data_IF_919615953435
#
_entry.id   IF_919615953435
#
_cell.length_a   1.000
_cell.length_b   1.000
_cell.length_c   1.000
_cell.angle_alpha   90.00
_cell.angle_beta   90.00
_cell.angle_gamma   90.00
#
_symmetry.space_group_name_H-M   'P 1'
#
loop_
_entity.id
_entity.type
_entity.pdbx_description
1 polymer ?
#
# COMPACT_ATOMS: atom_id res chain seq x y z
N UNK A 1 2.31 -23.22 65.70
CA UNK A 1 1.40 -23.34 64.87
C UNK A 1 0.90 -21.96 63.88
N UNK A 2 1.71 -21.93 63.13
CA UNK A 2 1.83 -20.87 62.19
C UNK A 2 0.88 -21.26 60.92
N UNK A 3 -0.34 -20.53 60.60
CA UNK A 3 -0.93 -20.93 59.51
C UNK A 3 -0.68 -20.16 58.35
N UNK A 4 -0.37 -20.71 56.94
CA UNK A 4 0.13 -19.87 55.69
C UNK A 4 -1.01 -19.09 55.21
N UNK A 5 -1.05 -17.49 55.16
CA UNK A 5 -2.08 -17.07 54.51
C UNK A 5 -2.06 -17.51 52.76
N UNK A 6 -3.33 -17.86 52.36
CA UNK A 6 -3.37 -17.77 50.77
C UNK A 6 -3.63 -16.25 50.47
N UNK A 7 -2.94 -15.86 49.61
CA UNK A 7 -3.00 -15.14 48.66
C UNK A 7 -3.86 -14.96 47.52
N UNK A 8 -4.96 -14.65 47.06
CA UNK A 8 -5.89 -15.05 46.00
C UNK A 8 -5.45 -14.56 44.75
N UNK A 9 -4.74 -15.45 43.84
CA UNK A 9 -4.28 -14.74 42.37
C UNK A 9 -5.31 -14.28 41.75
N UNK A 10 -5.47 -12.97 41.84
CA UNK A 10 -6.34 -12.08 40.31
C UNK A 10 -6.21 -12.47 39.19
N UNK A 11 -6.45 -13.00 38.72
CA UNK A 11 -6.82 -12.96 36.86
C UNK A 11 -6.97 -11.94 36.53
N UNK A 12 -6.25 -11.11 36.29
CA UNK A 12 -6.72 -10.07 35.72
C UNK A 12 -6.98 -10.41 33.79
N UNK A 13 -8.24 -10.54 33.58
CA UNK A 13 -8.78 -10.71 32.21
C UNK A 13 -8.04 -9.81 31.31
N UNK A 14 -7.22 -10.15 30.53
CA UNK A 14 -6.22 -9.96 29.51
C UNK A 14 -7.90 -9.46 28.65
N UNK A 15 -7.83 -8.13 28.79
CA UNK A 15 -8.51 -7.31 27.92
C UNK A 15 -7.24 -7.17 26.32
N UNK A 16 -7.80 -7.83 25.54
CA UNK A 16 -7.37 -7.68 23.90
C UNK A 16 -7.97 -6.68 23.60
N UNK A 17 -6.48 -5.65 23.80
CA UNK A 17 -6.53 -4.20 23.01
C UNK A 17 -7.36 -4.47 21.72
N UNK A 18 -7.96 -3.58 20.79
CA UNK A 18 -8.74 -3.67 19.74
C UNK A 18 -8.00 -3.99 18.75
N UNK A 19 -7.40 -5.04 17.89
CA UNK A 19 -6.41 -4.63 16.89
C UNK A 19 -6.88 -3.49 15.89
N UNK A 20 -5.25 -2.86 15.83
CA UNK A 20 -5.36 -1.78 15.25
C UNK A 20 -5.09 -2.20 13.86
N UNK A 21 -5.93 -1.50 13.18
CA UNK A 21 -6.11 -1.63 11.44
C UNK A 21 -4.95 -1.25 10.66
N UNK A 22 -3.97 -2.57 10.79
CA UNK A 22 -3.74 -2.55 9.44
C UNK A 22 -3.96 -2.77 8.19
N UNK A 23 -2.76 -2.30 6.93
CA UNK A 23 -3.04 -2.37 5.76
C UNK A 23 -2.72 -3.96 5.60
N UNK A 24 -2.62 -5.15 4.47
CA UNK A 24 -1.80 -6.03 4.74
C UNK A 24 -1.01 -6.20 5.63
N UNK A 25 -1.42 -7.34 6.65
CA UNK A 25 -0.19 -7.34 7.67
C UNK A 25 0.95 -7.25 7.13
N UNK A 26 2.39 -7.59 8.59
CA UNK A 26 3.40 -7.50 8.16
C UNK A 26 3.94 -8.45 6.93
N UNK A 27 3.15 -9.95 7.60
CA UNK A 27 3.42 -10.77 6.46
C UNK A 27 2.76 -10.50 5.14
N UNK A 28 2.28 -9.74 4.71
CA UNK A 28 1.14 -9.90 3.46
C UNK A 28 1.89 -8.94 2.88
N UNK A 29 2.53 -7.85 3.12
CA UNK A 29 3.42 -6.74 2.61
C UNK A 29 4.60 -7.91 2.28
N UNK A 30 5.38 -8.42 3.07
CA UNK A 30 6.75 -9.21 2.62
C UNK A 30 6.05 -10.15 1.39
N UNK A 31 5.28 -10.65 1.59
CA UNK A 31 4.97 -11.34 0.13
C UNK A 31 4.76 -10.65 -0.94
N UNK A 32 3.55 -9.60 -0.87
CA UNK A 32 3.93 -9.02 -2.02
C UNK A 32 5.25 -8.58 -2.67
N UNK A 33 6.06 -8.19 -2.13
CA UNK A 33 7.57 -7.63 -2.24
C UNK A 33 8.03 -8.95 -2.69
N UNK A 34 8.18 -10.11 -2.18
CA UNK A 34 8.97 -11.14 -2.52
C UNK A 34 8.33 -11.86 -3.90
N UNK A 35 7.14 -11.57 -4.04
CA UNK A 35 6.07 -11.83 -5.45
C UNK A 35 7.07 -11.04 -6.28
N UNK A 36 6.94 -9.91 -6.12
CA UNK A 36 7.75 -8.76 -6.89
C UNK A 36 9.27 -9.02 -7.19
N UNK A 37 9.82 -9.06 -6.46
CA UNK A 37 11.54 -9.50 -6.45
C UNK A 37 11.56 -10.71 -7.59
N UNK A 38 10.51 -11.88 -7.11
CA UNK A 38 10.73 -12.94 -7.94
C UNK A 38 10.07 -12.37 -9.61
N UNK A 39 8.99 -11.57 -10.15
CA UNK A 39 8.92 -11.27 -11.51
C UNK A 39 9.52 -10.52 -11.84
N UNK A 40 10.76 -9.74 -11.54
CA UNK A 40 11.77 -9.17 -12.17
C UNK A 40 12.42 -9.91 -12.78
N UNK A 41 12.78 -8.86 -14.34
CA UNK A 41 13.98 -9.99 -15.15
C UNK A 41 15.15 -9.83 -14.92
N UNK A 42 15.73 -10.45 -15.76
CA UNK A 42 17.87 -10.82 -15.00
C UNK A 42 18.42 -9.31 -15.33
N UNK A 43 17.83 -8.70 -16.20
CA UNK A 43 18.62 -7.38 -16.28
C UNK A 43 17.91 -6.48 -15.22
N UNK A 44 17.21 -6.68 -14.33
CA UNK A 44 16.78 -5.91 -13.60
C UNK A 44 18.53 -5.55 -12.73
N UNK A 45 18.94 -4.25 -12.07
CA UNK A 45 19.81 -4.18 -11.08
C UNK A 45 20.12 -5.05 -9.86
N UNK A 46 20.97 -6.18 -10.36
CA UNK A 46 21.51 -7.46 -9.11
C UNK A 46 21.71 -7.44 -8.21
N UNK A 47 21.92 -5.89 -7.74
CA UNK A 47 22.02 -5.41 -5.75
C UNK A 47 20.66 -5.86 -5.32
N UNK A 48 19.67 -5.19 -6.39
CA UNK A 48 18.24 -5.75 -5.31
C UNK A 48 17.76 -7.24 -4.88
N UNK A 49 18.25 -7.72 -5.45
CA UNK A 49 18.24 -9.38 -5.77
C UNK A 49 18.79 -10.25 -4.68
N UNK A 50 20.13 -9.78 -3.84
CA UNK A 50 20.88 -9.80 -2.45
C UNK A 50 19.58 -10.35 -1.85
N UNK A 51 20.28 -11.69 -0.93
CA UNK A 51 19.35 -12.11 0.08
C UNK A 51 19.18 -11.07 1.24
N UNK A 52 19.98 -9.73 1.78
CA UNK A 52 20.18 -9.01 2.74
C UNK A 52 19.27 -7.69 2.05
N UNK A 53 19.91 -7.57 1.15
CA UNK A 53 18.41 -6.08 0.28
C UNK A 53 17.13 -6.85 -0.39
N UNK A 54 16.91 -7.88 -0.50
CA UNK A 54 15.14 -8.60 -0.50
C UNK A 54 15.27 -8.17 0.72
N UNK A 55 15.80 -8.93 1.57
CA UNK A 55 14.84 -8.32 3.27
C UNK A 55 14.75 -6.87 3.80
N UNK A 56 15.43 -6.67 3.30
CA UNK A 56 15.63 -5.10 3.39
C UNK A 56 14.08 -4.06 2.68
N UNK A 57 14.26 -4.56 1.72
CA UNK A 57 13.15 -4.22 1.25
C UNK A 57 11.19 -4.58 1.68
N UNK A 58 11.73 -5.64 1.89
CA UNK A 58 10.82 -6.07 2.29
C UNK A 58 10.29 -6.02 4.22
N UNK A 59 11.07 -5.47 4.89
CA UNK A 59 11.30 -5.34 6.41
C UNK A 59 10.62 -3.55 5.81
N UNK A 60 11.29 -2.67 5.22
CA UNK A 60 10.82 -1.44 4.77
C UNK A 60 9.43 -1.45 3.78
N UNK A 61 8.65 -2.06 3.59
CA UNK A 61 7.51 -2.81 3.23
C UNK A 61 6.39 -2.14 4.22
N UNK A 62 6.96 -2.61 5.78
CA UNK A 62 6.06 -2.24 6.89
C UNK A 62 6.01 -1.07 7.45
N UNK A 63 6.81 0.10 6.60
CA UNK A 63 7.65 0.85 7.52
C UNK A 63 6.28 2.13 7.56
N UNK A 64 5.50 2.53 6.02
CA UNK A 64 4.72 3.36 6.73
C UNK A 64 3.64 3.31 7.46
N UNK A 65 3.22 2.14 7.82
CA UNK A 65 2.34 1.29 9.21
C UNK A 65 3.05 1.82 10.84
N UNK A 66 4.30 1.93 10.28
CA UNK A 66 5.00 1.65 12.23
C UNK A 66 5.09 3.54 12.43
N UNK A 67 5.23 4.17 10.98
CA UNK A 67 4.79 5.67 11.51
C UNK A 67 2.91 6.38 11.85
N UNK A 68 2.24 5.17 11.69
CA UNK A 68 0.78 5.77 12.36
C UNK A 68 0.82 5.25 13.64
N UNK A 69 1.71 4.43 14.47
CA UNK A 69 1.64 4.34 15.73
C UNK A 69 2.31 5.16 16.37
N UNK A 70 2.79 6.29 16.19
CA UNK A 70 3.36 7.76 16.61
C UNK A 70 2.09 8.38 16.76
N UNK A 71 1.96 8.97 17.93
CA UNK A 71 0.66 9.74 17.97
C UNK A 71 0.96 10.97 17.76
N UNK A 72 2.21 11.54 17.11
CA UNK A 72 2.71 12.90 16.13
C UNK A 72 1.63 13.01 15.61
N UNK A 73 1.05 14.33 15.48
CA UNK A 73 0.01 14.98 14.53
C UNK A 73 0.90 15.14 13.45
N UNK A 74 1.86 16.14 12.97
CA UNK A 74 2.35 16.33 12.07
C UNK A 74 2.58 15.08 10.91
N UNK A 75 3.11 13.61 11.28
CA UNK A 75 2.83 12.53 10.59
C UNK A 75 1.69 12.06 10.37
N UNK A 76 0.47 12.12 10.81
CA UNK A 76 -0.79 12.15 10.34
C UNK A 76 -0.83 12.85 9.50
N UNK A 77 -0.59 13.96 8.79
CA UNK A 77 -1.57 15.52 8.81
C UNK A 77 -0.25 15.57 7.46
N UNK A 78 0.65 15.40 7.40
CA UNK A 78 2.22 15.90 6.15
C UNK A 78 2.04 14.35 5.28
N UNK A 79 0.82 13.88 5.08
CA UNK A 79 1.43 12.46 4.17
C UNK A 79 2.09 11.47 4.20
N UNK A 80 2.28 10.50 4.16
CA UNK A 80 2.79 9.24 4.58
C UNK A 80 1.96 8.65 5.83
N UNK A 81 1.30 8.82 6.27
CA UNK A 81 0.18 8.27 7.12
C UNK A 81 -1.28 7.95 6.65
N UNK A 82 -2.48 8.03 7.67
CA UNK A 82 -3.28 7.62 7.10
C UNK A 82 -4.16 7.48 5.93
N UNK A 83 -3.88 8.49 5.50
CA UNK A 83 -5.03 9.04 4.14
C UNK A 83 -4.02 8.35 2.56
N UNK A 84 -2.53 8.09 2.58
CA UNK A 84 -1.85 7.62 1.79
C UNK A 84 -1.80 6.08 1.73
N UNK A 85 -2.68 5.32 2.42
CA UNK A 85 -3.19 3.74 2.50
C UNK A 85 -4.35 3.48 1.74
N UNK A 86 -5.07 4.35 1.81
CA UNK A 86 -6.26 3.88 0.72
C UNK A 86 -6.44 5.08 -0.42
N UNK A 87 -7.78 4.65 -1.33
CA UNK A 87 -8.75 5.40 -1.73
C UNK A 87 -10.68 4.80 -1.71
N UNK A 88 -11.25 5.53 -0.78
CA UNK A 88 -12.79 4.98 -1.00
C UNK A 88 -13.22 6.20 -2.07
N UNK A 89 -13.36 4.88 -3.32
CA UNK A 89 -14.23 5.33 -4.87
C UNK A 89 -15.16 5.68 -4.21
N UNK A 90 -16.65 4.97 -3.41
CA UNK A 90 -17.93 5.62 -3.25
C UNK A 90 -17.72 6.97 -2.57
N UNK A 91 -16.67 7.50 -1.97
CA UNK A 91 -16.66 9.14 -1.59
C UNK A 91 -16.41 10.13 -3.07
N UNK A 92 -15.74 9.41 -3.72
CA UNK A 92 -15.44 10.37 -5.09
C UNK A 92 -16.70 10.53 -5.89
N UNK A 93 -17.56 9.41 -5.94
CA UNK A 93 -19.01 9.86 -6.50
C UNK A 93 -19.90 10.36 -5.90
N UNK A 94 -19.93 10.18 -4.02
CA UNK A 94 -20.57 11.00 -3.36
C UNK A 94 -20.31 12.25 -3.18
N UNK A 95 -18.81 12.61 -3.76
CA UNK A 95 -18.74 14.21 -3.81
C UNK A 95 -18.56 14.57 -5.62
N UNK A 96 -19.55 13.56 -6.41
CA UNK A 96 -19.47 14.30 -8.17
C UNK A 96 -18.29 13.91 -8.65
N UNK A 97 -17.24 13.49 -8.53
CA UNK A 97 -16.07 13.35 -8.77
C UNK A 97 -16.30 11.91 -9.60
N UNK A 98 -15.70 11.92 -11.45
CA UNK A 98 -15.27 10.71 -11.83
C UNK A 98 -14.09 9.98 -11.99
N UNK A 99 -13.65 8.90 -11.41
CA UNK A 99 -12.35 8.16 -11.52
C UNK A 99 -11.36 8.61 -13.08
N UNK A 100 -12.79 8.32 -13.87
CA UNK A 100 -11.68 8.13 -15.15
C UNK A 100 -11.43 10.16 -15.43
N UNK A 101 -11.92 11.01 -15.02
CA UNK A 101 -11.17 11.85 -15.49
C UNK A 101 -10.77 12.74 -13.67
N UNK A 102 -10.49 12.05 -13.40
CA UNK A 102 -9.91 12.56 -11.66
C UNK A 102 -8.40 12.42 -11.89
N UNK A 103 -7.88 13.99 -11.74
CA UNK A 103 -6.76 14.93 -11.75
C UNK A 103 -5.71 13.58 -11.00
N UNK A 104 -4.70 13.52 -11.95
CA UNK A 104 -2.75 13.49 -11.25
C UNK A 104 -2.57 14.22 -10.24
N UNK A 105 -2.43 15.68 -10.47
CA UNK A 105 -2.11 16.39 -9.29
C UNK A 105 -2.99 16.37 -8.10
N UNK A 106 -1.88 16.30 -6.71
CA UNK A 106 -2.68 16.33 -5.94
C UNK A 106 -3.54 17.37 -5.28
N UNK A 107 -2.76 18.19 -5.64
CA UNK A 107 -3.11 19.41 -4.86
C UNK A 107 -4.57 20.04 -5.40
N UNK A 108 -4.88 19.71 -6.59
CA UNK A 108 -6.12 20.16 -7.34
C UNK A 108 -7.33 19.18 -7.25
N UNK A 109 -6.98 17.92 -6.76
CA UNK A 109 -7.46 16.88 -6.65
C UNK A 109 -7.93 16.97 -5.16
N UNK A 110 -7.34 17.65 -3.99
CA UNK A 110 -7.88 17.95 -3.02
C UNK A 110 -8.61 19.39 -3.03
N UNK A 111 -8.94 20.27 -3.68
CA UNK A 111 -9.46 21.20 -4.35
C UNK A 111 -10.86 20.65 -4.41
N UNK A 112 -10.95 20.11 -5.75
CA UNK A 112 -11.61 19.22 -5.97
C UNK A 112 -12.76 18.56 -5.21
N UNK A 113 -12.05 17.42 -4.29
CA UNK A 113 -12.83 16.85 -3.67
C UNK A 113 -13.44 17.81 -2.54
N UNK A 114 -12.77 19.06 -2.19
CA UNK A 114 -13.38 19.39 -0.85
C UNK A 114 -14.33 20.52 -1.49
N UNK A 115 -14.79 21.01 -2.97
CA UNK A 115 -15.56 21.36 -3.31
C UNK A 115 -17.15 20.89 -3.47
N UNK A 116 -16.49 19.46 -4.10
CA UNK A 116 -17.89 18.67 -4.37
C UNK A 116 -18.26 18.65 -2.80
N UNK A 117 -17.46 17.95 -2.23
CA UNK A 117 -17.84 17.82 -0.76
C UNK A 117 -18.93 18.40 0.05
N UNK A 118 -18.65 19.51 0.05
CA UNK A 118 -19.35 21.32 0.13
C UNK A 118 -20.73 20.84 -0.80
N UNK A 119 -20.75 20.85 -1.93
CA UNK A 119 -21.58 21.19 -2.98
C UNK A 119 -22.69 19.60 -2.66
N UNK A 120 -22.21 18.76 -2.43
CA UNK A 120 -23.17 17.68 -1.85
C UNK A 120 -23.16 16.96 -0.88
N UNK A 121 -22.88 17.72 0.43
CA UNK A 121 -23.28 17.59 1.55
C UNK A 121 -23.79 16.75 2.50
N UNK A 122 -25.07 16.49 2.02
CA UNK A 122 -25.55 15.69 2.37
C UNK A 122 -25.66 14.01 1.65
N UNK A 123 -24.64 13.68 0.97
CA UNK A 123 -24.32 12.44 0.59
C UNK A 123 -23.12 11.84 1.78
N UNK A 124 -22.59 13.11 2.54
CA UNK A 124 -21.71 12.55 3.65
C UNK A 124 -21.99 12.49 5.04
N UNK A 125 -21.97 11.15 5.95
CA UNK A 125 -22.52 11.00 7.16
C UNK A 125 -21.69 12.37 8.08
N UNK A 126 -22.26 13.12 8.89
CA UNK A 126 -21.31 14.09 9.59
C UNK A 126 -20.36 13.11 10.67
N UNK A 127 -19.34 13.77 11.07
CA UNK A 127 -18.19 13.85 11.29
C UNK A 127 -17.63 13.75 12.95
N UNK A 128 -18.41 13.08 13.71
CA UNK A 128 -17.51 12.83 15.12
C UNK A 128 -16.38 13.61 15.63
N UNK A 129 -16.28 14.85 15.92
CA UNK A 129 -14.96 15.74 15.53
C UNK A 129 -13.95 14.81 16.87
N UNK A 130 -14.54 14.41 18.10
CA UNK A 130 -14.03 13.24 18.93
C UNK A 130 -12.82 12.51 18.65
N UNK A 131 -13.77 11.50 17.18
CA UNK A 131 -13.48 10.53 16.71
C UNK A 131 -12.16 11.10 15.41
N UNK A 132 -11.87 12.24 14.95
CA UNK A 132 -11.13 13.02 13.72
C UNK A 132 -10.40 13.51 14.24
N UNK A 133 -9.57 13.52 15.41
CA UNK A 133 -8.66 14.41 15.63
C UNK A 133 -7.73 14.58 14.76
N UNK A 134 -7.41 13.51 13.50
CA UNK A 134 -6.27 13.52 12.49
C UNK A 134 -6.61 14.14 11.53
N UNK A 135 -7.96 14.46 10.70
CA UNK A 135 -8.99 15.11 10.04
C UNK A 135 -8.65 14.08 9.10
N UNK A 136 -8.20 12.53 8.95
CA UNK A 136 -8.00 11.95 8.06
C UNK A 136 -9.70 11.57 7.28
N UNK A 137 -11.11 11.27 8.43
CA UNK A 137 -12.41 10.97 7.95
C UNK A 137 -12.90 12.01 6.84
N UNK A 138 -12.43 13.15 6.47
CA UNK A 138 -12.66 14.27 5.80
C UNK A 138 -12.45 13.91 4.71
N UNK A 139 -11.34 12.97 4.20
CA UNK A 139 -10.66 12.59 2.53
C UNK A 139 -10.86 11.52 2.33
N UNK A 140 -11.00 10.88 1.26
CA UNK A 140 -11.45 9.70 0.14
C UNK A 140 -9.97 8.94 0.41
N UNK A 141 -8.83 9.18 1.12
CA UNK A 141 -7.98 9.00 0.92
C UNK A 141 -6.87 9.25 -0.64
N UNK A 142 -5.58 8.63 -0.48
CA UNK A 142 -4.42 9.26 -1.69
C UNK A 142 -3.57 8.51 -2.30
N UNK A 143 -3.76 7.14 -1.87
CA UNK A 143 -2.90 5.82 -2.25
C UNK A 143 -2.35 6.12 -3.98
N UNK A 144 -3.44 6.13 -4.71
CA UNK A 144 -2.51 6.91 -6.43
C UNK A 144 -1.79 7.88 -6.50
N UNK A 145 -1.69 8.95 -5.86
CA UNK A 145 -0.83 9.93 -5.34
C UNK A 145 0.28 9.81 -4.50
N UNK A 146 0.54 9.11 -3.65
CA UNK A 146 1.52 8.45 -2.45
C UNK A 146 2.48 7.62 -3.93
N UNK A 147 1.50 6.55 -4.66
CA UNK A 147 2.18 5.81 -5.50
C UNK A 147 3.05 6.50 -6.79
N UNK A 148 2.16 7.67 -7.46
CA UNK A 148 2.90 8.56 -8.35
C UNK A 148 4.40 8.79 -7.70
N UNK A 149 4.26 9.44 -6.64
CA UNK A 149 5.29 10.29 -5.80
C UNK A 149 6.38 9.54 -5.73
N UNK A 150 6.36 8.43 -4.92
CA UNK A 150 7.57 7.22 -4.64
C UNK A 150 7.90 6.55 -6.19
N UNK A 151 6.69 6.54 -7.07
CA UNK A 151 7.42 5.99 -8.33
C UNK A 151 8.55 7.11 -8.93
N UNK A 152 8.17 8.47 -9.17
CA UNK A 152 8.64 9.74 -9.38
C UNK A 152 10.18 9.66 -8.49
N UNK A 153 10.24 9.77 -7.44
CA UNK A 153 11.69 9.42 -6.98
C UNK A 153 12.28 8.09 -7.44
N UNK A 154 11.61 6.62 -6.92
CA UNK A 154 12.45 5.48 -7.55
C UNK A 154 13.01 5.91 -9.21
N UNK A 155 12.54 6.55 -10.08
CA UNK A 155 12.91 6.53 -11.62
C UNK A 155 13.87 7.70 -11.10
N UNK A 156 13.98 8.73 -10.50
CA UNK A 156 14.87 9.61 -10.56
C UNK A 156 15.74 9.10 -9.60
N UNK A 157 15.71 8.12 -8.40
CA UNK A 157 17.06 7.49 -7.98
C UNK A 157 17.74 6.59 -8.97
N UNK A 158 17.01 5.47 -9.80
CA UNK A 158 17.71 5.00 -10.97
C UNK A 158 18.43 5.79 -12.11
N UNK A 159 18.16 6.98 -12.32
CA UNK A 159 18.58 8.05 -13.14
C UNK A 159 19.56 8.40 -12.21
N UNK A 160 20.04 8.93 -11.57
CA UNK A 160 21.24 9.33 -10.21
C UNK A 160 22.46 8.16 -10.13
N UNK A 161 21.66 6.76 -10.17
CA UNK A 161 22.60 5.85 -10.03
C UNK A 161 23.23 5.22 -11.11
N UNK A 162 22.88 5.48 -12.11
CA UNK A 162 23.22 5.68 -13.16
C UNK A 162 25.13 6.00 -13.39
N UNK A 163 24.84 7.40 -12.81
CA UNK A 163 25.85 8.55 -13.07
C UNK A 163 26.83 8.00 -12.04
N UNK A 164 26.18 7.82 -10.99
CA UNK A 164 27.52 7.26 -10.16
C UNK A 164 27.75 5.76 -9.79
N UNK A 165 27.38 5.17 -10.70
CA UNK A 165 27.94 3.92 -11.33
C UNK A 165 29.07 4.24 -12.16
N UNK A 166 29.09 5.24 -13.02
CA UNK A 166 30.15 5.55 -14.03
C UNK A 166 31.23 6.20 -13.80
N UNK A 167 30.51 7.63 -13.33
CA UNK A 167 31.76 8.57 -12.52
C UNK A 167 31.92 8.70 -10.97
N UNK A 168 31.01 7.97 -10.42
CA UNK A 168 31.09 8.44 -8.67
C UNK A 168 31.96 7.61 -8.12
N UNK A 169 32.01 8.08 -7.30
CA UNK A 169 33.07 7.35 -5.76
C UNK A 169 32.19 6.19 -5.35
N UNK A 170 32.64 4.82 -4.74
CA UNK A 170 32.34 3.57 -4.58
C UNK A 170 31.51 4.32 -3.36
N UNK A 171 31.48 4.87 -2.08
CA UNK A 171 30.31 5.80 -1.47
C UNK A 171 29.40 6.28 -2.01
N UNK A 172 29.01 7.07 -3.03
CA UNK A 172 28.11 7.57 -3.94
C UNK A 172 27.26 6.81 -4.18
N UNK A 173 27.97 5.87 -4.69
CA UNK A 173 27.56 4.18 -5.13
C UNK A 173 26.62 3.50 -4.50
N UNK A 174 27.07 3.17 -3.35
CA UNK A 174 26.19 2.68 -2.22
C UNK A 174 25.12 3.19 -1.26
N UNK A 175 25.69 4.76 -1.45
CA UNK A 175 24.55 5.64 -0.51
C UNK A 175 23.21 5.51 -1.91
N UNK A 176 23.65 5.42 -2.73
CA UNK A 176 22.25 5.45 -4.08
C UNK A 176 21.99 4.11 -3.95
N UNK A 177 22.29 3.43 -4.04
CA UNK A 177 22.05 2.01 -3.68
C UNK A 177 21.23 2.28 -2.56
N UNK A 178 21.00 1.92 -1.78
CA UNK A 178 20.91 2.09 -0.40
C UNK A 178 19.48 3.13 -0.34
N UNK A 179 19.67 4.32 -0.72
CA UNK A 179 18.49 5.03 -1.32
C UNK A 179 17.45 4.51 -1.92
N UNK A 180 17.60 3.24 -3.11
CA UNK A 180 16.90 2.83 -4.50
C UNK A 180 15.96 1.58 -3.43
N UNK A 181 16.66 1.00 -2.20
CA UNK A 181 16.32 -0.23 -1.84
C UNK A 181 14.68 0.78 -0.33
N UNK A 182 15.40 1.77 -0.03
CA UNK A 182 14.51 2.79 1.22
C UNK A 182 13.21 2.87 0.14
N UNK A 183 12.98 3.76 -1.43
CA UNK A 183 12.25 4.11 -1.54
C UNK A 183 11.44 2.85 -2.23
N UNK A 184 12.01 2.23 -2.87
CA UNK A 184 11.06 0.21 -3.18
C UNK A 184 10.56 0.11 -2.39
N UNK A 185 10.67 0.08 -0.97
CA UNK A 185 10.65 -0.51 0.08
C UNK A 185 8.88 0.07 0.98
N UNK A 186 9.00 1.31 0.65
CA UNK A 186 7.62 2.65 0.53
C UNK A 186 6.94 2.25 0.12
N UNK A 187 7.16 2.22 -1.47
CA UNK A 187 6.40 2.26 -2.46
C UNK A 187 5.56 0.73 -2.44
N UNK A 188 6.44 -0.31 -2.07
CA UNK A 188 5.69 -1.70 -1.63
C UNK A 188 4.59 -1.11 -1.05
N UNK A 189 4.59 -1.22 -0.01
CA UNK A 189 3.29 -0.28 0.81
C UNK A 189 2.52 -0.50 0.34
N UNK A 190 2.39 0.83 -0.50
CA UNK A 190 0.86 1.74 -0.75
C UNK A 190 0.60 0.66 -2.19
N UNK A 191 1.42 0.39 -2.70
CA UNK A 191 0.90 -0.52 -4.16
C UNK A 191 0.42 -1.66 -3.24
N UNK A 192 1.13 -2.69 -2.71
CA UNK A 192 0.34 -3.79 -0.98
C UNK A 192 -0.80 -3.74 -0.92
N UNK A 193 -1.24 -2.16 -0.29
CA UNK A 193 -2.60 -1.85 0.32
C UNK A 193 -3.55 -2.06 -1.09
N UNK A 194 -3.41 -1.19 -2.01
CA UNK A 194 -4.25 -1.43 -3.10
C UNK A 194 -4.35 -2.79 -3.57
N UNK A 195 -3.90 -3.42 -3.17
CA UNK A 195 -4.36 -4.72 -3.49
C UNK A 195 -5.15 -5.37 -2.76
N UNK A 196 -5.20 -4.92 -1.12
CA UNK A 196 -6.35 -5.53 -0.56
C UNK A 196 -7.76 -4.37 -1.15
N UNK A 197 -8.68 -5.38 -0.90
CA UNK A 197 -10.20 -4.99 -1.67
C UNK A 197 -10.95 -3.78 -0.59
N UNK A 198 -10.43 -3.53 0.63
CA UNK A 198 -11.00 -3.24 1.71
C UNK A 198 -10.20 -1.74 2.04
N UNK A 199 -8.95 -1.64 0.83
CA UNK A 199 -8.38 -0.41 0.88
C UNK A 199 -9.14 0.41 0.35
N UNK A 200 -10.13 -0.09 -0.82
CA UNK A 200 -10.91 0.80 -1.80
C UNK A 200 -12.28 1.65 -1.73
N UNK A 201 -12.91 0.78 -0.19
CA UNK A 201 -13.81 1.43 -0.24
C UNK A 201 -14.07 1.70 1.02
N UNK A 202 -14.71 3.02 1.51
CA UNK A 202 -15.96 3.62 2.70
C UNK A 202 -16.15 2.30 3.52
N UNK A 203 -16.81 0.62 2.89
CA UNK A 203 -16.98 -0.33 3.63
C UNK A 203 -15.77 -1.19 4.23
N UNK A 204 -15.04 -0.24 4.10
CA UNK A 204 -13.22 -1.48 5.10
C UNK A 204 -14.11 -1.96 5.92
N UNK A 205 -14.62 -1.83 6.85
CA UNK A 205 -14.71 -1.95 7.92
C UNK A 205 -15.92 -2.34 8.71
N UNK A 206 -16.80 -3.42 8.06
CA UNK A 206 -18.28 -3.40 8.02
C UNK A 206 -18.83 -2.32 7.06
N UNK A 207 -20.06 -3.06 6.71
CA UNK A 207 -21.25 -2.27 5.72
C UNK A 207 -21.38 -0.87 6.24
N UNK A 208 -21.11 0.12 5.72
CA UNK A 208 -21.66 1.35 5.67
C UNK A 208 -22.64 2.38 5.45
N UNK A 209 -23.30 2.86 5.42
CA UNK A 209 -24.85 3.48 5.12
C UNK A 209 -26.17 2.63 5.02
N UNK A 210 -26.94 2.99 3.80
CA UNK A 210 -27.50 1.88 3.29
C UNK A 210 -27.13 0.09 3.50
N UNK A 211 -28.30 -0.52 3.73
CA UNK A 211 -27.32 -1.74 3.39
C UNK A 211 -28.51 -3.02 2.86
N UNK A 212 -29.23 -2.29 2.01
CA UNK A 212 -30.28 -3.71 1.70
C UNK A 212 -29.92 -4.52 1.16
N UNK A 213 -28.33 -5.21 1.13
CA UNK A 213 -28.35 -6.62 0.71
C UNK A 213 -27.90 -7.06 2.22
N UNK A 214 -27.79 -6.62 3.32
CA UNK A 214 -27.91 -7.35 4.86
C UNK A 214 -26.25 -7.72 4.93
N UNK A 215 -25.28 -7.00 4.20
CA UNK A 215 -23.97 -7.43 4.39
C UNK A 215 -23.83 -7.17 5.72
N UNK A 216 -22.63 -7.73 6.54
CA UNK A 216 -22.31 -7.36 8.14
C UNK A 216 -21.44 -6.15 8.12
N UNK A 217 -21.79 -5.70 9.32
CA UNK A 217 -21.70 -4.54 9.74
C UNK A 217 -20.43 -4.88 11.15
N UNK A 218 -19.81 -5.76 10.97
CA UNK A 218 -18.71 -6.63 11.77
C UNK A 218 -17.24 -5.72 11.64
N UNK A 219 -16.51 -4.83 12.82
CA UNK A 219 -15.84 -3.97 12.68
C UNK A 219 -14.75 -4.92 12.77
N UNK A 220 -14.45 -6.37 12.67
CA UNK A 220 -13.30 -7.27 12.71
C UNK A 220 -13.09 -7.30 11.27
N UNK A 221 -13.51 -6.96 10.54
CA UNK A 221 -13.84 -7.92 8.38
C UNK A 221 -12.42 -7.64 7.87
N UNK A 222 -12.16 -6.15 8.03
CA UNK A 222 -10.10 -5.59 7.67
C UNK A 222 -9.43 -6.09 8.40
N UNK A 223 -9.16 -6.74 9.28
CA UNK A 223 -7.72 -7.18 10.16
C UNK A 223 -8.08 -8.38 9.79
N UNK A 224 -9.34 -9.40 9.88
CA UNK A 224 -9.30 -10.50 9.29
C UNK A 224 -8.73 -10.95 7.59
N UNK A 225 -8.96 -10.24 6.74
CA UNK A 225 -8.68 -10.15 5.42
C UNK A 225 -7.35 -9.68 5.35
N UNK A 226 -6.94 -8.89 6.07
CA UNK A 226 -5.67 -7.79 6.30
C UNK A 226 -4.39 -9.05 6.67
N UNK A 227 -4.81 -10.12 7.44
CA UNK A 227 -3.47 -10.74 8.47
C UNK A 227 -4.34 -12.42 8.88
N UNK A 228 -5.61 -11.90 9.47
CA UNK A 228 -6.37 -13.19 9.76
C UNK A 228 -6.43 -14.19 9.23
N UNK A 229 -6.87 -14.00 7.93
CA UNK A 229 -6.60 -15.21 6.72
C UNK A 229 -5.01 -15.67 6.78
N UNK A 230 -4.41 -15.31 6.62
CA UNK A 230 -2.79 -15.60 6.36
C UNK A 230 -2.16 -16.15 7.62
N UNK A 231 -2.87 -15.29 8.44
CA UNK A 231 -2.02 -15.56 10.15
C UNK A 231 -2.61 -17.37 10.44
N UNK A 232 -4.03 -17.45 9.91
CA UNK A 232 -4.61 -18.96 10.18
C UNK A 232 -3.77 -19.97 9.16
N UNK A 233 -4.22 -19.84 7.91
CA UNK A 233 -3.88 -21.01 7.00
C UNK A 233 -1.84 -21.34 6.87
N UNK A 234 -1.30 -20.22 7.49
CA UNK A 234 0.03 -20.39 7.36
C UNK A 234 0.60 -20.35 6.09
N UNK A 235 -0.01 -19.27 5.22
CA UNK A 235 0.41 -18.62 3.91
C UNK A 235 1.86 -18.02 4.38
N UNK A 236 2.51 -18.42 3.19
CA UNK A 236 4.02 -18.19 2.88
C UNK A 236 4.11 -17.90 1.24
N UNK A 237 5.21 -16.91 0.87
CA UNK A 237 5.72 -16.70 -0.29
C UNK A 237 5.89 -18.05 -1.45
N UNK A 238 6.66 -19.22 -0.92
CA UNK A 238 6.48 -20.15 -1.67
C UNK A 238 5.47 -21.42 -2.00
N UNK A 239 4.36 -21.01 -1.17
CA UNK A 239 3.14 -21.52 -2.05
C UNK A 239 2.76 -21.00 -3.03
N UNK A 240 2.77 -19.38 -3.48
CA UNK A 240 2.27 -18.39 -4.30
C UNK A 240 3.43 -18.58 -5.79
N UNK A 241 4.43 -18.72 -5.77
CA UNK A 241 5.56 -18.67 -6.38
C UNK A 241 5.82 -19.28 -7.58
N UNK A 242 5.29 -20.40 -8.49
CA UNK A 242 5.13 -20.62 -9.24
C UNK A 242 3.71 -20.01 -10.33
N UNK A 243 2.84 -19.43 -9.36
CA UNK A 243 1.99 -18.75 -10.47
C UNK A 243 2.20 -16.84 -10.42
N UNK A 244 3.52 -16.51 -10.24
CA UNK A 244 4.15 -15.35 -10.50
C UNK A 244 4.71 -15.00 -11.81
N UNK A 245 4.17 -13.94 -12.45
CA UNK A 245 4.22 -14.28 -13.85
C UNK A 245 5.21 -13.42 -14.17
N UNK A 246 6.29 -12.86 -14.95
CA UNK A 246 6.68 -11.83 -15.40
C UNK A 246 6.53 -10.52 -15.69
N UNK A 247 7.10 -9.65 -14.80
CA UNK A 247 6.87 -8.28 -14.61
C UNK A 247 6.78 -7.19 -16.19
N UNK A 248 6.21 -6.04 -16.53
CA UNK A 248 6.13 -5.45 -17.57
C UNK A 248 6.18 -4.49 -17.29
N UNK A 249 6.59 -3.90 -18.51
CA UNK A 249 6.80 -1.86 -18.44
C UNK A 249 5.18 -1.41 -18.95
N UNK A 250 4.82 -0.81 -17.69
CA UNK A 250 3.68 0.24 -17.75
C UNK A 250 3.95 1.39 -19.19
N UNK A 251 2.81 1.43 -19.59
CA UNK A 251 2.90 2.66 -20.45
C UNK A 251 2.98 4.18 -19.25
N UNK A 252 4.36 4.87 -20.29
CA UNK A 252 4.60 6.00 -20.11
C UNK A 252 4.54 7.28 -21.16
N UNK A 253 3.81 7.15 -22.24
CA UNK A 253 3.69 7.55 -23.06
C UNK A 253 2.67 9.04 -22.72
N UNK A 254 2.90 10.01 -23.18
CA UNK A 254 1.94 11.30 -22.96
C UNK A 254 0.56 10.84 -23.42
N UNK A 255 -0.42 11.37 -22.68
CA UNK A 255 -1.67 10.99 -23.01
C UNK A 255 -2.61 12.06 -23.43
N UNK A 256 -3.83 11.53 -24.05
CA UNK A 256 -4.40 12.86 -24.78
C UNK A 256 -5.08 14.02 -23.29
N UNK A 257 -5.53 13.30 -22.47
CA UNK A 257 -6.07 13.75 -21.49
C UNK A 257 -5.16 14.67 -20.39
N UNK A 258 -3.81 14.46 -20.53
CA UNK A 258 -2.70 15.70 -19.67
C UNK A 258 -2.35 14.96 -18.40
N UNK A 259 -3.39 14.01 -18.29
CA UNK A 259 -3.16 13.02 -16.69
C UNK A 259 -1.58 11.91 -17.08
N UNK A 260 -1.06 12.14 -15.84
CA UNK A 260 0.02 11.11 -16.05
C UNK A 260 -0.27 9.55 -16.02
N UNK A 261 0.15 8.81 -17.23
CA UNK A 261 -0.14 7.81 -17.45
C UNK A 261 0.00 6.65 -16.41
N UNK A 262 1.62 6.68 -15.72
CA UNK A 262 1.32 5.89 -14.28
C UNK A 262 0.14 5.84 -12.94
N UNK A 263 -0.22 7.19 -13.13
CA UNK A 263 -1.49 7.35 -12.14
C UNK A 263 -2.44 6.91 -12.70
N UNK A 264 -2.77 6.85 -14.43
CA UNK A 264 -3.97 6.20 -14.58
C UNK A 264 -4.43 4.70 -14.65
N UNK A 265 -2.63 4.19 -14.42
CA UNK A 265 -2.38 2.72 -14.19
C UNK A 265 -2.80 2.39 -13.40
N UNK A 266 -2.31 3.26 -12.15
CA UNK A 266 -2.92 2.51 -10.74
C UNK A 266 -4.04 2.89 -10.30
N UNK A 267 -4.82 3.81 -10.82
CA UNK A 267 -6.30 4.00 -10.88
C UNK A 267 -7.13 2.69 -11.16
N UNK A 268 -6.67 2.56 -12.79
CA UNK A 268 -7.20 1.17 -12.88
C UNK A 268 -6.97 0.17 -12.36
N UNK A 269 -5.77 -0.17 -11.54
CA UNK A 269 -5.55 -1.28 -10.83
C UNK A 269 -6.40 -1.06 -9.64
N UNK A 270 -6.35 0.21 -8.82
CA UNK A 270 -7.30 0.37 -7.87
C UNK A 270 -8.84 -0.20 -8.29
N UNK A 271 -9.48 -0.01 -9.16
CA UNK A 271 -10.55 -0.01 -9.90
C UNK A 271 -10.98 -1.36 -9.98
N UNK A 272 -10.14 -2.14 -10.32
CA UNK A 272 -9.72 -3.90 -10.16
C UNK A 272 -9.92 -4.54 -9.15
N UNK A 273 -9.52 -3.92 -8.13
CA UNK A 273 -9.46 -4.45 -6.59
C UNK A 273 -10.37 -4.29 -6.27
N UNK A 274 -11.48 -2.93 -6.14
CA UNK A 274 -12.29 -2.72 -5.53
C UNK A 274 -13.53 -3.33 -6.36
N UNK A 275 -13.64 -4.25 -7.35
CA UNK A 275 -14.60 -4.87 -7.40
C UNK A 275 -14.81 -6.71 -6.50
N UNK A 276 -13.74 -6.65 -5.99
CA UNK A 276 -14.02 -7.69 -4.82
C UNK A 276 -14.27 -7.76 -3.12
N UNK A 277 -14.73 -5.82 -3.51
CA UNK A 277 -14.80 -5.53 -2.14
C UNK A 277 -16.61 -6.71 -1.88
N UNK A 278 -17.52 -6.79 -2.72
CA UNK A 278 -18.87 -7.04 -2.83
C UNK A 278 -18.58 -8.52 -2.52
N UNK A 279 -17.43 -9.56 -3.37
CA UNK A 279 -17.21 -10.51 -3.41
C UNK A 279 -17.09 -11.00 -1.85
N UNK A 280 -16.06 -9.88 -1.05
CA UNK A 280 -15.83 -10.48 0.66
C UNK A 280 -17.12 -10.68 1.34
N UNK A 281 -17.59 -9.24 0.58
CA UNK A 281 -19.44 -9.32 1.98
C UNK A 281 -19.99 -10.47 1.22
N UNK A 282 -20.38 -11.34 0.30
CA UNK A 282 -20.84 -12.10 0.03
C UNK A 282 -20.26 -13.55 0.43
N UNK A 283 -18.84 -13.25 1.10
CA UNK A 283 -18.55 -14.83 1.49
C UNK A 283 -18.63 -14.76 2.64
N UNK A 284 -18.53 -13.24 2.75
CA UNK A 284 -19.00 -13.82 4.66
C UNK A 284 -20.15 -13.87 5.09
N UNK A 285 -21.20 -12.79 4.43
CA UNK A 285 -22.84 -13.69 4.52
C UNK A 285 -23.01 -14.69 4.13
N UNK A 286 -22.43 -15.25 3.58
CA UNK A 286 -22.44 -17.14 3.13
C UNK A 286 -21.96 -18.22 3.99
N UNK A 287 -20.97 -17.44 5.64
CA UNK A 287 -20.55 -17.70 6.44
C UNK A 287 -19.23 -18.72 5.91
N UNK A 288 -18.96 -18.10 4.69
CA UNK A 288 -17.28 -19.05 3.55
C UNK A 288 -16.36 -17.88 4.36
N UNK A 289 -16.37 -16.70 4.55
CA UNK A 289 -15.03 -16.13 5.05
C UNK A 289 -14.21 -17.24 6.24
N UNK A 290 -14.28 -17.98 6.68
CA UNK A 290 -13.46 -18.68 7.62
C UNK A 290 -13.27 -18.46 8.93
N UNK A 291 -13.78 -17.42 9.46
CA UNK A 291 -13.80 -16.45 10.92
C UNK A 291 -13.62 -17.89 12.03
N UNK A 292 -15.05 -18.93 11.60
CA UNK A 292 -15.04 -19.92 13.32
C UNK A 292 -14.11 -20.61 13.04
N UNK A 293 -13.97 -20.38 14.61
CA UNK A 293 -12.61 -21.27 15.28
C UNK A 293 -12.80 -22.81 15.04
N UNK A 294 -11.59 -23.18 14.50
CA UNK A 294 -10.94 -24.62 14.47
C UNK A 294 -11.96 -25.42 13.14
N UNK A 295 -12.71 -24.07 12.63
CA UNK A 295 -12.94 -24.37 10.46
C UNK A 295 -12.14 -24.59 9.97
N UNK A 296 -12.17 -25.08 8.87
CA UNK A 296 -11.17 -25.32 7.82
C UNK A 296 -11.09 -23.91 7.24
N UNK A 297 -10.50 -23.39 6.52
CA UNK A 297 -10.61 -22.06 5.40
C UNK A 297 -10.85 -22.61 4.49
N UNK A 298 -12.41 -22.12 3.93
CA UNK A 298 -13.14 -22.25 2.50
C UNK A 298 -11.81 -22.18 1.45
N UNK A 299 -11.84 -22.67 0.30
CA UNK A 299 -10.97 -22.49 -0.80
C UNK A 299 -11.01 -21.15 -1.70
N UNK A 300 -12.10 -21.50 -1.86
CA UNK A 300 -12.85 -19.57 -2.28
C UNK A 300 -11.89 -18.22 -1.50
N UNK A 301 -12.01 -18.41 -0.34
CA UNK A 301 -11.37 -17.37 0.77
C UNK A 301 -10.12 -17.53 0.48
N UNK A 302 -9.25 -18.47 0.24
CA UNK A 302 -7.95 -18.82 0.28
C UNK A 302 -7.71 -18.15 -0.78
N UNK A 303 -8.15 -18.54 -2.09
CA UNK A 303 -7.74 -18.26 -3.17
C UNK A 303 -8.52 -16.40 -3.53
N UNK A 304 -9.45 -15.94 -3.03
CA UNK A 304 -9.39 -14.50 -3.37
C UNK A 304 -8.15 -13.91 -2.63
N UNK A 305 -7.65 -14.12 -1.50
CA UNK A 305 -6.63 -13.40 -0.69
C UNK A 305 -4.99 -13.79 -1.52
N UNK A 306 -5.32 -15.18 -2.21
CA UNK A 306 -4.06 -15.51 -2.73
C UNK A 306 -3.42 -14.70 -4.05
N UNK A 307 -5.04 -14.63 -4.72
CA UNK A 307 -5.12 -13.98 -6.26
C UNK A 307 -4.85 -12.10 -5.66
N UNK A 308 -5.29 -11.50 -4.51
CA UNK A 308 -4.94 -10.14 -3.88
C UNK A 308 -3.32 -10.06 -4.21
N UNK A 309 -2.53 -10.62 -3.05
CA UNK A 309 -1.05 -10.85 -2.81
C UNK A 309 -0.74 -10.79 -4.56
N UNK A 310 -0.81 -12.18 -5.23
CA UNK A 310 -0.66 -12.15 -6.60
C UNK A 310 -0.83 -10.96 -7.59
N UNK A 311 -1.76 -10.03 -7.76
CA UNK A 311 -2.09 -8.74 -7.97
C UNK A 311 -1.12 -8.02 -7.79
N UNK A 312 -1.19 -7.63 -6.23
CA UNK A 312 -0.22 -6.45 -5.82
C UNK A 312 1.41 -6.89 -5.73
N UNK A 313 1.42 -7.97 -5.89
CA UNK A 313 3.21 -8.18 -6.36
C UNK A 313 3.59 -8.11 -7.87
N UNK A 314 2.50 -8.38 -8.41
CA UNK A 314 2.53 -7.86 -10.18
C UNK A 314 2.90 -6.67 -10.26
N UNK A 315 1.32 -5.99 -9.61
CA UNK A 315 1.84 -4.40 -9.92
C UNK A 315 3.26 -3.68 -9.51
N UNK A 316 3.91 -4.40 -7.71
CA UNK A 316 4.56 -3.24 -7.83
C UNK A 316 5.95 -4.10 -8.58
N UNK A 317 5.83 -5.20 -9.11
CA UNK A 317 7.22 -5.79 -10.06
C UNK A 317 6.58 -4.53 -11.36
N UNK A 318 5.93 -4.49 -11.60
CA UNK A 318 5.62 -3.86 -13.16
C UNK A 318 6.07 -2.30 -12.61
N UNK A 319 5.24 -1.94 -11.78
CA UNK A 319 6.01 -0.53 -11.44
C UNK A 319 7.22 0.00 -11.23
N UNK A 320 8.31 -1.03 -10.68
CA UNK A 320 9.58 -0.94 -10.20
C UNK A 320 10.27 -0.66 -11.42
N UNK A 321 10.15 -2.23 -12.67
CA UNK A 321 10.67 -2.44 -13.77
C UNK A 321 10.29 -1.05 -14.76
N UNK A 322 9.22 -0.67 -14.24
CA UNK A 322 9.09 0.59 -15.50
C UNK A 322 9.93 1.89 -15.00
N UNK A 323 10.13 1.98 -13.62
CA UNK A 323 10.84 3.04 -12.99
C UNK A 323 12.40 2.98 -13.63
N UNK A 324 12.55 1.76 -13.32
CA UNK A 324 14.14 1.35 -14.02
C UNK A 324 14.33 1.50 -15.49
N UNK A 325 13.60 0.54 -16.54
CA UNK A 325 13.55 1.33 -17.92
C UNK A 325 13.27 2.83 -18.44
N UNK A 326 12.30 3.29 -18.06
CA UNK A 326 12.05 4.44 -17.99
C UNK A 326 13.36 5.88 -17.29
N UNK A 327 14.09 5.43 -16.49
CA UNK A 327 15.21 6.15 -15.83
C UNK A 327 16.38 6.57 -16.68
N UNK A 328 16.43 7.92 -17.22
CA UNK A 328 17.46 8.71 -17.82
C UNK A 328 18.56 8.79 -17.02
N UNK A 329 20.04 9.03 -17.68
CA UNK A 329 20.93 9.20 -16.46
C UNK A 329 20.76 10.98 -16.30
N UNK A 330 21.01 11.27 -15.42
CA UNK A 330 21.32 12.63 -15.00
C UNK A 330 21.98 13.27 -15.01
N UNK A 331 21.93 14.47 -16.49
CA UNK A 331 22.82 14.61 -17.34
C UNK A 331 23.64 16.04 -16.48
N UNK A 332 22.81 17.17 -15.58
CA UNK A 332 23.34 17.77 -14.35
C UNK A 332 24.07 17.08 -13.51
N UNK A 333 23.90 16.09 -12.60
CA UNK A 333 24.43 15.39 -11.66
C UNK A 333 26.42 14.90 -12.61
N UNK A 334 25.76 14.59 -13.89
CA UNK A 334 27.38 14.40 -14.67
C UNK A 334 28.06 15.25 -14.62
N UNK A 335 27.21 16.50 -15.20
CA UNK A 335 28.41 17.96 -15.47
C UNK A 335 28.60 18.49 -14.24
N UNK A 336 27.81 18.25 -12.74
CA UNK A 336 28.55 18.55 -11.70
C UNK A 336 29.94 17.91 -11.06
N UNK A 337 29.42 16.43 -11.03
CA UNK A 337 30.73 15.52 -11.02
C UNK A 337 31.95 15.52 -11.77
N UNK A 338 31.84 15.88 -13.02
CA UNK A 338 32.80 16.38 -13.74
C UNK A 338 33.67 17.69 -13.30
N UNK A 339 32.92 18.73 -12.80
CA UNK A 339 33.74 19.97 -12.41
C UNK A 339 33.90 19.79 -11.06
N UNK A 340 33.64 19.02 -10.26
CA UNK A 340 33.90 18.30 -9.35
C UNK A 340 35.21 17.47 -9.17
N UNK A 341 35.62 16.85 -10.40
CA UNK A 341 36.61 16.10 -10.68
C UNK A 341 37.82 17.02 -11.39
N UNK A 342 37.43 18.42 -12.40
CA UNK A 342 38.75 18.72 -12.64
C UNK A 342 38.77 19.39 -11.86
N UNK A 343 38.31 20.24 -10.20
CA UNK A 343 39.08 21.24 -9.68
C UNK A 343 39.44 20.48 -8.25
N UNK A 344 39.83 19.12 -8.52
CA UNK A 344 40.68 18.39 -7.46
C UNK A 344 42.20 18.49 -7.66
N UNK A 345 42.60 18.86 -7.04
CA UNK A 345 44.22 19.41 -7.31
C UNK A 345 45.13 18.06 -7.39
#
# INVERSE_FOLDING_TARGET
MIRPALLPLLLLPFLAAPGRLAAWDYEGHRMVVQIALAALPPDFPSFVGGPDEAERVAFLSGEPDRWRNVPDLPLKHAGGSWGDHFLDLEYLTDAGLDLDTLTSFRYEFVLQFARGRAAHAAAFKPIDPARNKDRTAEWPGFAPWAIAEHFGRLRSGFSYLRVFEDVGTPAETANARANLLYVMGLLAHYVGDCSQPLHTTKHYNGWSGENPRGYTTWNGLHAWIDGGIIARTGLRFPALRERVVPARVLPLGPREDGRDPLFVAVLEYIRLQHRQVEVIYELEKAGRLGQAPGAEMPAETRALVEAQLLAGGQMLANVWLTAFRGAVPDTYLRAAIARRQAAAP
#
